data_IF_177757964600
#
_entry.id   IF_177757964600
#
_cell.length_a   1.000
_cell.length_b   1.000
_cell.length_c   1.000
_cell.angle_alpha   90.00
_cell.angle_beta   90.00
_cell.angle_gamma   90.00
#
_symmetry.space_group_name_H-M   'P 1'
#
loop_
_entity.id
_entity.type
_entity.pdbx_description
1 polymer ?
#
# COMPACT_ATOMS: atom_id res chain seq x y z
N UNK A 1 31.86 6.28 -71.35
CA UNK A 1 30.66 5.91 -72.30
C UNK A 1 29.65 5.93 -71.86
N UNK A 2 28.55 6.14 -72.10
CA UNK A 2 27.38 6.61 -71.72
C UNK A 2 25.89 5.49 -71.68
N UNK A 3 24.53 5.83 -71.03
CA UNK A 3 24.03 4.72 -69.84
C UNK A 3 22.70 4.06 -70.46
N UNK A 4 22.17 3.37 -69.72
CA UNK A 4 20.84 3.26 -69.89
C UNK A 4 19.95 2.53 -68.19
N UNK A 5 19.33 3.61 -67.52
CA UNK A 5 17.68 3.26 -68.14
C UNK A 5 17.20 2.55 -67.66
N UNK A 6 16.55 2.91 -66.11
CA UNK A 6 15.87 2.15 -65.13
C UNK A 6 14.50 2.92 -64.73
N UNK A 7 13.42 2.70 -65.17
CA UNK A 7 12.29 2.58 -65.18
C UNK A 7 11.81 2.69 -63.76
N UNK A 8 11.20 4.38 -63.46
CA UNK A 8 10.41 4.11 -62.21
C UNK A 8 9.02 3.35 -62.53
N UNK A 9 8.37 2.54 -61.58
CA UNK A 9 7.19 1.73 -61.21
C UNK A 9 6.19 2.66 -60.15
N UNK A 10 5.30 3.25 -60.87
CA UNK A 10 4.19 4.05 -60.05
C UNK A 10 3.09 2.56 -59.13
N UNK A 11 3.38 3.09 -57.66
CA UNK A 11 2.71 1.59 -57.09
C UNK A 11 1.55 2.47 -56.33
N UNK A 12 0.63 2.89 -56.71
CA UNK A 12 -0.78 3.08 -56.22
C UNK A 12 -0.98 2.69 -54.59
N UNK A 13 -1.16 3.03 -54.00
CA UNK A 13 -1.76 2.93 -52.50
C UNK A 13 -3.20 2.12 -52.84
N UNK A 14 -3.83 1.04 -52.54
CA UNK A 14 -4.88 0.64 -52.31
C UNK A 14 -5.36 1.11 -51.30
N UNK A 15 -6.19 1.66 -50.84
CA UNK A 15 -7.03 1.73 -49.20
C UNK A 15 -7.88 0.97 -49.10
N UNK A 16 -7.60 0.08 -48.03
CA UNK A 16 -8.48 -0.86 -47.52
C UNK A 16 -9.50 -0.42 -46.65
N UNK A 17 -10.61 -0.19 -47.23
CA UNK A 17 -12.05 0.23 -45.54
C UNK A 17 -12.07 -0.83 -45.07
N UNK A 18 -11.82 -0.37 -43.78
CA UNK A 18 -12.38 -2.07 -42.69
C UNK A 18 -13.04 -1.54 -42.56
N UNK A 19 -14.63 -1.92 -42.52
CA UNK A 19 -15.89 -2.31 -42.00
C UNK A 19 -16.10 -2.40 -40.45
N UNK A 20 -16.12 -1.95 -39.80
CA UNK A 20 -16.06 -2.48 -38.30
C UNK A 20 -17.65 -2.43 -37.93
N UNK A 21 -18.04 -3.84 -38.18
CA UNK A 21 -19.42 -4.37 -37.68
C UNK A 21 -19.26 -4.25 -35.91
N UNK A 22 -20.44 -3.39 -35.12
CA UNK A 22 -20.49 -2.89 -34.20
C UNK A 22 -21.66 -4.23 -33.62
N UNK A 23 -20.85 -5.52 -33.09
CA UNK A 23 -21.40 -6.63 -32.27
C UNK A 23 -21.59 -5.93 -30.99
N UNK A 24 -22.90 -5.74 -30.55
CA UNK A 24 -23.62 -5.39 -28.81
C UNK A 24 -23.06 -6.18 -28.24
N UNK A 25 -22.77 -6.21 -27.27
CA UNK A 25 -21.96 -7.43 -26.30
C UNK A 25 -23.18 -7.20 -25.06
N UNK A 26 -24.32 -8.26 -24.48
CA UNK A 26 -25.10 -7.61 -23.38
C UNK A 26 -24.44 -6.93 -22.25
N UNK A 27 -25.25 -5.89 -21.14
CA UNK A 27 -25.11 -5.35 -20.48
C UNK A 27 -23.73 -5.83 -19.00
N UNK A 28 -22.51 -5.46 -19.10
CA UNK A 28 -21.87 -5.69 -17.85
C UNK A 28 -22.33 -4.20 -17.49
N UNK A 29 -23.04 -4.37 -15.80
CA UNK A 29 -23.21 -3.45 -15.24
C UNK A 29 -21.91 -2.68 -14.94
N UNK A 30 -22.02 -1.30 -16.17
CA UNK A 30 -20.74 -0.52 -15.06
C UNK A 30 -20.87 -0.30 -14.32
N UNK A 31 -19.85 -0.29 -13.79
CA UNK A 31 -20.22 0.44 -11.83
C UNK A 31 -18.92 1.86 -12.52
N UNK A 32 -20.18 2.79 -12.98
CA UNK A 32 -19.88 4.36 -12.74
C UNK A 32 -19.99 5.05 -11.52
N UNK A 33 -19.13 5.30 -11.10
CA UNK A 33 -18.63 5.74 -10.04
C UNK A 33 -17.06 6.28 -10.49
N UNK A 34 -16.63 6.79 -11.19
CA UNK A 34 -15.32 7.70 -10.72
C UNK A 34 -15.30 8.28 -9.80
N UNK A 35 -14.65 7.99 -8.71
CA UNK A 35 -14.37 8.01 -6.92
C UNK A 35 -13.45 9.12 -7.18
N UNK A 36 -13.59 10.49 -7.57
CA UNK A 36 -12.54 11.79 -7.20
C UNK A 36 -13.23 12.84 -6.94
N UNK A 37 -14.91 12.38 -6.18
CA UNK A 37 -15.15 13.66 -4.97
C UNK A 37 -15.21 13.27 -3.66
N UNK A 38 -14.77 13.80 -3.12
CA UNK A 38 -14.47 13.28 -1.52
C UNK A 38 -15.02 11.53 -1.39
N UNK A 39 -15.48 10.90 -1.89
CA UNK A 39 -15.99 10.06 -1.52
C UNK A 39 -14.66 8.86 -1.21
N UNK A 40 -14.54 8.11 -0.17
CA UNK A 40 -13.96 6.88 0.06
C UNK A 40 -13.06 5.99 -0.86
N UNK A 41 -12.38 5.81 -0.91
CA UNK A 41 -11.51 4.65 -2.26
C UNK A 41 -11.17 3.74 -1.36
N UNK A 42 -11.14 2.58 -2.34
CA UNK A 42 -10.88 0.98 -1.71
C UNK A 42 -9.60 0.79 -2.03
N UNK A 43 -8.45 0.01 -1.68
CA UNK A 43 -6.98 -0.52 -1.85
C UNK A 43 -7.20 -2.08 -1.51
N UNK A 44 -6.20 -2.45 -2.04
CA UNK A 44 -5.62 -4.15 -1.61
C UNK A 44 -4.75 -3.88 -0.82
N UNK A 45 -4.29 -4.87 0.16
CA UNK A 45 -2.90 -4.87 1.06
C UNK A 45 -2.82 -6.13 -0.32
N UNK A 46 -1.35 -6.08 -0.74
CA UNK A 46 -1.15 -7.70 -1.87
C UNK A 46 -0.91 -8.77 -0.90
N UNK A 47 -1.35 -10.32 -1.20
CA UNK A 47 -1.51 -11.16 -0.70
C UNK A 47 0.09 -12.04 -0.50
N UNK A 48 0.53 -12.05 0.63
CA UNK A 48 1.53 -13.00 0.38
C UNK A 48 1.92 -14.47 -0.23
N UNK A 49 2.80 -15.03 0.26
CA UNK A 49 2.70 -16.36 -0.29
C UNK A 49 2.71 -17.21 1.03
N UNK A 50 2.55 -18.80 1.24
CA UNK A 50 2.56 -19.81 1.59
C UNK A 50 3.91 -20.12 1.59
N UNK A 51 4.58 -20.80 3.12
CA UNK A 51 5.74 -21.64 2.56
C UNK A 51 6.15 -22.55 1.56
N UNK A 52 6.60 -22.43 0.82
CA UNK A 52 6.81 -23.54 -0.13
C UNK A 52 6.70 -23.38 -1.49
N UNK A 53 6.80 -24.29 -2.46
CA UNK A 53 7.79 -23.53 -4.06
C UNK A 53 6.74 -23.33 -4.68
N UNK A 54 5.40 -22.54 -4.23
CA UNK A 54 4.39 -22.21 -5.22
C UNK A 54 4.33 -20.66 -4.60
N UNK A 55 5.30 -19.55 -5.12
CA UNK A 55 5.05 -18.00 -5.43
C UNK A 55 4.32 -18.23 -6.72
N UNK A 56 3.00 -17.19 -6.48
CA UNK A 56 2.66 -16.38 -7.63
C UNK A 56 3.17 -15.72 -8.76
N UNK A 57 3.21 -16.48 -9.90
CA UNK A 57 4.31 -15.89 -10.85
C UNK A 57 3.75 -14.09 -11.50
N UNK A 58 4.27 -13.52 -11.67
CA UNK A 58 4.55 -11.77 -12.19
C UNK A 58 2.90 -11.89 -12.87
N UNK A 59 2.49 -13.29 -14.06
CA UNK A 59 1.77 -13.44 -14.63
C UNK A 59 0.18 -13.34 -14.27
N UNK A 60 0.61 -14.20 -13.19
CA UNK A 60 -0.91 -14.24 -11.63
C UNK A 60 -1.23 -12.99 -11.54
N UNK A 61 -0.24 -12.52 -10.55
CA UNK A 61 -0.18 -11.09 -10.05
C UNK A 61 -0.70 -9.95 -11.11
N UNK A 62 -0.34 -9.99 -12.06
CA UNK A 62 -0.62 -9.23 -12.51
C UNK A 62 -1.82 -9.36 -13.33
N UNK A 63 -2.36 -10.03 -13.73
CA UNK A 63 -3.85 -10.79 -14.31
C UNK A 63 -4.67 -10.22 -12.98
N UNK A 64 -4.00 -10.78 -11.25
CA UNK A 64 -5.38 -10.28 -10.28
C UNK A 64 -5.16 -9.00 -10.00
N UNK A 65 -4.07 -8.11 -10.78
CA UNK A 65 -4.47 -6.48 -10.39
C UNK A 65 -5.15 -5.93 -11.77
N UNK A 66 -4.90 -6.36 -12.37
CA UNK A 66 -5.77 -6.32 -13.73
C UNK A 66 -7.50 -5.81 -13.42
N UNK A 67 -7.57 -7.34 -12.62
CA UNK A 67 -9.00 -7.52 -12.01
C UNK A 67 -9.08 -6.78 -11.45
N UNK A 68 -8.64 -6.18 -10.31
CA UNK A 68 -8.19 -5.34 -8.82
C UNK A 68 -8.82 -3.82 -9.97
N UNK A 69 -8.41 -3.45 -10.92
CA UNK A 69 -8.61 -2.28 -11.78
C UNK A 69 -9.95 -2.11 -12.17
N UNK A 70 -10.17 -3.25 -13.26
CA UNK A 70 -11.46 -3.31 -13.53
C UNK A 70 -12.71 -3.25 -12.59
N UNK A 71 -12.21 -3.90 -11.00
CA UNK A 71 -13.43 -3.80 -10.21
C UNK A 71 -12.93 -2.10 -9.83
N UNK A 72 -12.36 -0.81 -10.37
CA UNK A 72 -12.40 -0.23 -9.20
C UNK A 72 -11.42 0.28 -8.38
N UNK A 73 -10.80 -0.90 -7.74
CA UNK A 73 -9.69 -0.65 -7.01
C UNK A 73 -8.59 0.60 -7.03
N UNK A 74 -8.74 1.61 -6.24
CA UNK A 74 -7.98 2.78 -6.48
C UNK A 74 -6.42 2.36 -6.25
N UNK A 75 -5.94 1.79 -5.33
CA UNK A 75 -4.48 1.39 -4.99
C UNK A 75 -4.79 0.00 -4.32
N UNK A 76 -2.93 -0.35 -4.97
CA UNK A 76 -2.27 -1.97 -4.35
C UNK A 76 -1.05 -1.61 -3.46
N UNK A 77 -1.34 -2.13 -1.92
CA UNK A 77 -0.29 -2.45 -1.66
C UNK A 77 0.78 -2.95 -0.78
N UNK A 78 2.01 -3.46 -1.19
CA UNK A 78 3.13 -4.37 -0.15
C UNK A 78 3.80 -4.06 0.91
N UNK A 79 3.40 -5.27 1.76
CA UNK A 79 3.94 -5.22 3.36
C UNK A 79 5.84 -5.42 3.03
N UNK A 80 6.94 -5.26 3.91
CA UNK A 80 7.87 -5.28 3.83
C UNK A 80 8.28 -5.89 5.21
N UNK A 81 8.89 -7.10 4.80
CA UNK A 81 9.55 -8.08 5.49
C UNK A 81 11.12 -8.59 4.90
N UNK A 82 12.21 -8.77 5.76
CA UNK A 82 12.88 -9.04 5.46
C UNK A 82 13.51 -10.52 5.69
N UNK A 83 12.80 -11.00 7.19
CA UNK A 83 13.04 -12.42 7.34
C UNK A 83 11.49 -12.84 7.48
N UNK A 84 11.10 -13.96 7.65
CA UNK A 84 10.32 -15.07 8.56
C UNK A 84 10.03 -14.31 9.92
N UNK A 85 8.99 -14.10 10.16
CA UNK A 85 8.66 -13.30 11.66
C UNK A 85 7.59 -13.96 12.05
N UNK A 86 7.63 -15.17 12.58
CA UNK A 86 6.79 -16.70 13.64
C UNK A 86 6.53 -16.06 14.71
N UNK A 87 5.46 -15.79 15.34
CA UNK A 87 4.39 -16.48 14.91
C UNK A 87 3.44 -15.12 14.58
N UNK A 88 4.19 -14.39 14.18
CA UNK A 88 3.34 -12.98 13.84
C UNK A 88 2.97 -13.15 12.33
N UNK A 89 4.05 -13.20 11.89
CA UNK A 89 4.12 -13.42 10.25
C UNK A 89 4.68 -15.07 9.84
N UNK A 90 4.00 -16.02 9.33
CA UNK A 90 4.11 -17.51 9.05
C UNK A 90 4.16 -17.94 7.55
N UNK A 91 4.49 -16.06 6.50
CA UNK A 91 4.40 -16.33 5.42
C UNK A 91 5.56 -16.03 4.92
N UNK A 92 5.90 -15.66 3.10
CA UNK A 92 7.16 -14.92 2.80
C UNK A 92 6.78 -13.84 2.41
N UNK A 93 6.89 -13.05 2.23
CA UNK A 93 7.26 -11.48 1.25
C UNK A 93 8.12 -11.58 0.53
N UNK A 94 7.84 -10.73 -0.60
CA UNK A 94 8.95 -10.42 -1.60
C UNK A 94 9.57 -8.69 -1.11
N UNK A 95 9.99 -8.72 -1.85
CA UNK A 95 11.17 -7.00 -1.42
C UNK A 95 10.24 -6.30 -2.13
N UNK A 96 9.65 -5.24 -1.60
CA UNK A 96 8.21 -4.52 -2.14
C UNK A 96 8.44 -4.17 -3.50
N UNK A 97 9.62 -2.85 -3.46
CA UNK A 97 10.50 -2.19 -4.31
C UNK A 97 10.53 -2.85 -5.78
N UNK A 98 11.39 -4.35 -5.52
CA UNK A 98 11.23 -4.83 -6.77
C UNK A 98 10.28 -5.53 -7.30
N UNK A 99 9.26 -5.32 -6.03
CA UNK A 99 7.72 -6.21 -6.67
C UNK A 99 6.92 -4.99 -7.24
N UNK A 100 7.09 -4.08 -6.68
CA UNK A 100 6.06 -2.49 -7.48
C UNK A 100 6.65 -2.27 -8.34
N UNK A 101 8.10 -2.34 -9.03
CA UNK A 101 8.41 -2.01 -10.19
C UNK A 101 8.01 -3.39 -11.02
N UNK A 102 8.04 -4.36 -10.79
CA UNK A 102 7.84 -5.58 -11.91
C UNK A 102 5.86 -5.40 -12.06
N UNK A 103 5.07 -5.14 -11.24
CA UNK A 103 3.59 -4.96 -11.06
C UNK A 103 3.43 -3.71 -11.93
N UNK A 104 4.05 -2.11 -12.05
CA UNK A 104 4.11 -1.14 -12.64
C UNK A 104 4.21 -1.43 -14.08
N UNK A 105 5.29 -2.02 -15.01
CA UNK A 105 4.69 -2.49 -16.07
C UNK A 105 3.71 -3.53 -16.15
N UNK A 106 3.01 -3.87 -15.92
CA UNK A 106 2.33 -4.74 -15.86
C UNK A 106 0.40 -3.86 -15.70
N UNK A 107 0.58 -2.94 -15.21
CA UNK A 107 -0.53 -2.26 -14.75
C UNK A 107 -0.73 -0.91 -15.49
N UNK A 108 -1.99 -0.25 -15.17
CA UNK A 108 -2.20 0.78 -15.44
C UNK A 108 -2.52 1.88 -14.99
N UNK A 109 -3.39 2.23 -13.93
CA UNK A 109 -4.16 3.03 -13.45
C UNK A 109 -4.15 2.47 -11.79
N UNK A 110 -4.42 1.58 -11.28
CA UNK A 110 -3.39 1.15 -10.08
C UNK A 110 -2.60 2.27 -9.63
N UNK A 111 -2.77 2.60 -8.40
CA UNK A 111 -1.60 3.33 -7.57
C UNK A 111 -0.93 2.40 -6.73
N UNK A 112 0.53 2.06 -6.45
CA UNK A 112 1.36 0.97 -6.30
C UNK A 112 2.18 1.51 -5.10
N UNK A 113 2.06 1.00 -4.37
CA UNK A 113 2.77 1.42 -2.55
C UNK A 113 3.10 0.32 -1.58
N UNK A 114 3.61 0.90 -0.47
CA UNK A 114 3.85 -0.09 0.38
C UNK A 114 2.89 -0.04 1.82
N UNK A 115 2.85 -0.35 2.43
CA UNK A 115 2.31 -0.91 3.86
C UNK A 115 2.09 -1.82 5.04
N UNK A 116 3.53 -1.04 5.33
CA UNK A 116 4.98 -0.12 5.15
C UNK A 116 5.81 -0.91 4.90
N UNK A 117 6.90 -0.05 4.38
CA UNK A 117 8.30 -0.09 3.71
C UNK A 117 9.08 -0.02 5.14
N UNK A 118 9.76 -0.53 5.99
CA UNK A 118 10.41 -0.19 6.80
C UNK A 118 11.72 0.49 6.49
N UNK A 119 11.76 1.81 6.53
CA UNK A 119 12.04 2.95 6.01
C UNK A 119 13.81 3.00 6.84
N UNK A 120 13.97 3.10 8.40
CA UNK A 120 15.54 2.75 8.88
C UNK A 120 16.44 1.87 8.17
N UNK A 121 16.13 0.72 7.49
CA UNK A 121 16.98 -0.19 7.19
C UNK A 121 17.46 0.24 5.61
N UNK A 122 17.36 1.11 5.40
CA UNK A 122 17.71 1.42 3.41
C UNK A 122 18.70 2.95 3.91
N UNK A 123 19.14 3.03 2.63
CA UNK A 123 19.86 4.46 2.71
C UNK A 123 19.32 5.42 2.14
N UNK A 124 19.25 6.48 2.40
CA UNK A 124 18.60 7.82 1.51
C UNK A 124 18.88 8.16 0.25
N UNK A 125 20.18 8.28 0.44
CA UNK A 125 20.37 8.38 -1.27
C UNK A 125 20.00 7.43 -2.18
N UNK A 126 20.52 6.05 -2.35
CA UNK A 126 20.10 4.76 -2.55
C UNK A 126 18.16 5.42 -2.81
N UNK A 127 17.73 5.16 -1.64
CA UNK A 127 16.41 4.78 -1.72
C UNK A 127 15.76 6.23 -2.70
N UNK A 128 16.16 7.15 -2.29
CA UNK A 128 15.81 8.48 -2.85
C UNK A 128 15.53 8.32 -4.78
N UNK A 129 16.57 8.05 -5.31
CA UNK A 129 16.83 7.11 -6.56
C UNK A 129 15.92 6.03 -6.65
N UNK A 130 16.03 5.51 -5.92
CA UNK A 130 15.07 3.69 -6.15
C UNK A 130 13.58 4.37 -5.98
N UNK A 131 13.22 5.03 -5.47
CA UNK A 131 11.64 5.29 -5.36
C UNK A 131 10.65 6.54 -6.68
N UNK A 132 12.16 7.06 -6.85
CA UNK A 132 12.23 8.47 -7.82
C UNK A 132 11.57 7.24 -9.09
N UNK A 133 12.88 6.05 -9.23
CA UNK A 133 12.76 5.71 -10.55
C UNK A 133 11.25 4.96 -10.62
N UNK A 134 10.87 4.45 -9.72
CA UNK A 134 9.89 3.27 -9.35
C UNK A 134 8.40 4.35 -10.10
N UNK A 135 8.44 5.64 -9.72
CA UNK A 135 7.52 6.62 -9.58
C UNK A 135 7.83 7.17 -10.77
N UNK A 136 8.70 7.57 -11.71
CA UNK A 136 8.81 7.59 -13.19
C UNK A 136 8.08 6.61 -14.01
N UNK A 137 8.39 5.68 -14.02
CA UNK A 137 8.05 4.35 -14.49
C UNK A 137 6.64 4.07 -14.19
N UNK A 138 5.83 4.12 -13.28
CA UNK A 138 4.79 4.04 -13.12
C UNK A 138 4.22 5.04 -13.70
N UNK A 139 4.84 6.10 -13.81
CA UNK A 139 3.51 7.69 -14.23
C UNK A 139 3.03 7.96 -13.16
N UNK A 140 4.13 8.18 -11.78
CA UNK A 140 3.59 8.91 -11.10
C UNK A 140 2.37 8.36 -10.54
N UNK A 141 2.15 6.79 -10.00
CA UNK A 141 1.27 6.02 -9.59
C UNK A 141 1.73 5.52 -8.06
N UNK A 142 2.88 6.15 -7.23
CA UNK A 142 3.37 5.51 -6.02
C UNK A 142 2.78 6.26 -5.04
N UNK A 143 2.70 5.59 -4.21
CA UNK A 143 2.24 6.05 -2.37
C UNK A 143 3.37 5.10 -1.60
N UNK A 144 4.32 6.41 -0.72
CA UNK A 144 5.20 5.90 0.02
C UNK A 144 4.76 5.90 1.25
N UNK A 145 3.93 4.30 1.82
CA UNK A 145 4.03 3.88 2.91
C UNK A 145 4.97 3.58 3.98
N UNK A 146 5.82 4.60 5.00
CA UNK A 146 6.77 4.19 5.73
C UNK A 146 6.21 3.69 7.09
N UNK A 147 7.62 3.03 7.64
CA UNK A 147 7.20 2.30 9.19
C UNK A 147 8.59 2.49 9.87
N UNK A 148 8.52 2.37 10.85
CA UNK A 148 9.57 2.23 11.90
C UNK A 148 9.95 0.41 11.89
N UNK A 149 9.56 -0.24 11.72
CA UNK A 149 9.89 -2.06 11.74
C UNK A 149 9.80 -2.06 13.20
N UNK A 150 9.89 -3.61 13.34
CA UNK A 150 9.69 -3.78 14.84
C UNK A 150 10.32 -5.11 15.09
N UNK A 151 11.08 -6.17 13.79
CA UNK A 151 11.69 -7.52 14.76
C UNK A 151 12.86 -6.89 14.41
N UNK A 152 13.71 -7.16 15.17
CA UNK A 152 15.10 -6.93 15.71
C UNK A 152 16.28 -7.59 14.99
N UNK A 153 15.29 -8.48 14.44
CA UNK A 153 16.55 -9.33 13.66
C UNK A 153 17.45 -9.31 12.65
N UNK A 154 15.90 -8.50 11.65
CA UNK A 154 15.94 -7.55 10.58
C UNK A 154 17.05 -6.70 10.56
N UNK A 155 17.04 -5.63 12.09
CA UNK A 155 17.60 -4.69 12.28
C UNK A 155 19.22 -5.05 12.37
N UNK A 156 19.52 -5.84 13.03
CA UNK A 156 20.86 -6.91 13.67
C UNK A 156 21.53 -7.06 12.19
N UNK A 157 20.68 -8.07 11.31
CA UNK A 157 21.15 -8.35 10.37
C UNK A 157 21.56 -7.22 9.24
N UNK A 158 20.80 -5.94 9.38
CA UNK A 158 21.14 -4.86 8.87
C UNK A 158 22.04 -3.64 9.22
N UNK A 159 22.93 -3.94 10.20
CA UNK A 159 23.82 -3.51 10.64
C UNK A 159 22.95 -2.24 11.42
N UNK A 160 21.78 -2.49 11.74
CA UNK A 160 21.38 -1.33 12.12
C UNK A 160 20.55 -0.85 13.51
N UNK A 161 21.24 -0.46 15.06
CA UNK A 161 20.70 -0.40 15.95
C UNK A 161 19.09 -0.52 16.57
N UNK A 162 18.39 -1.13 16.51
CA UNK A 162 17.29 -1.47 16.97
C UNK A 162 16.34 -0.01 17.32
N UNK A 163 17.00 0.22 18.60
CA UNK A 163 16.52 1.89 19.29
C UNK A 163 16.53 2.62 18.73
N UNK A 164 17.43 2.77 17.38
CA UNK A 164 17.39 4.10 17.22
C UNK A 164 16.49 4.15 16.15
N UNK A 165 15.87 3.17 15.41
CA UNK A 165 14.69 3.16 14.09
C UNK A 165 14.06 4.20 14.46
N UNK A 166 13.17 4.79 15.06
CA UNK A 166 12.27 6.18 14.85
C UNK A 166 13.52 6.83 14.92
N UNK A 167 14.38 7.58 15.31
CA UNK A 167 15.34 8.97 14.79
C UNK A 167 16.17 8.82 13.56
N UNK A 168 16.57 7.29 13.16
CA UNK A 168 16.65 7.26 11.71
C UNK A 168 15.45 7.41 10.65
N UNK A 169 14.61 6.97 11.19
CA UNK A 169 13.04 7.18 10.16
C UNK A 169 13.06 8.66 9.57
N UNK A 170 13.16 9.62 11.17
CA UNK A 170 12.84 11.19 10.52
C UNK A 170 13.87 11.68 10.07
N UNK A 171 15.12 11.50 9.91
CA UNK A 171 16.44 11.73 9.16
C UNK A 171 16.26 11.36 7.80
N UNK A 172 15.95 10.18 7.38
CA UNK A 172 15.51 9.53 6.45
C UNK A 172 14.30 10.08 5.46
N UNK A 173 12.88 10.16 6.69
CA UNK A 173 12.06 11.43 5.88
C UNK A 173 12.36 12.83 5.05
N UNK A 174 13.35 13.15 6.14
CA UNK A 174 13.97 14.92 5.59
C UNK A 174 14.73 14.58 4.43
N UNK A 175 15.63 14.05 4.71
CA UNK A 175 16.70 13.73 3.78
C UNK A 175 16.48 13.27 2.36
N UNK A 176 15.18 12.27 2.20
CA UNK A 176 14.51 11.77 1.00
C UNK A 176 13.85 12.95 0.20
N UNK A 177 13.06 13.28 1.12
CA UNK A 177 12.52 14.26 0.44
C UNK A 177 13.19 15.49 -0.04
N UNK A 178 14.12 16.06 0.76
CA UNK A 178 14.85 16.73 0.41
C UNK A 178 15.73 16.50 -1.08
N UNK A 179 16.15 15.68 -1.12
CA UNK A 179 16.63 14.72 -2.84
C UNK A 179 15.25 14.99 -3.37
N UNK A 180 14.33 14.77 -3.52
CA UNK A 180 13.03 14.88 -4.31
C UNK A 180 12.88 16.20 -4.66
N UNK A 181 12.78 17.28 -3.97
CA UNK A 181 12.69 18.44 -4.04
C UNK A 181 13.44 19.36 -4.85
N UNK A 182 14.96 19.32 -4.32
CA UNK A 182 15.83 19.94 -4.71
C UNK A 182 17.29 19.74 -5.51
N UNK A 183 17.82 20.04 -5.86
CA UNK A 183 19.35 19.77 -6.44
C UNK A 183 20.49 20.38 -5.50
N UNK A 184 21.77 19.45 -5.45
CA UNK A 184 22.74 20.02 -4.70
C UNK A 184 22.72 19.87 -3.38
N UNK A 185 21.56 19.09 -2.86
CA UNK A 185 21.53 19.11 -1.49
C UNK A 185 22.42 18.91 -0.69
N UNK A 186 22.33 19.47 0.19
CA UNK A 186 23.36 19.52 1.56
C UNK A 186 22.28 18.43 2.61
N UNK A 187 22.88 17.89 3.41
CA UNK A 187 22.29 17.23 4.85
C UNK A 187 23.43 16.95 5.57
N UNK A 188 22.84 17.71 7.02
CA UNK A 188 23.99 17.08 8.06
C UNK A 188 22.94 16.93 9.28
N UNK A 189 22.42 15.21 9.25
CA UNK A 189 22.06 14.45 10.11
C UNK A 189 22.88 14.26 11.21
N UNK A 190 22.87 13.39 11.92
CA UNK A 190 23.39 12.18 13.27
C UNK A 190 23.14 10.64 12.28
N UNK A 191 22.81 10.52 11.82
CA UNK A 191 22.55 9.12 11.28
C UNK A 191 23.29 9.44 9.69
N UNK A 192 23.00 10.22 8.88
CA UNK A 192 23.49 10.24 7.47
C UNK A 192 23.86 11.83 7.24
N UNK A 193 24.49 11.87 6.25
CA UNK A 193 25.40 13.25 6.22
C UNK A 193 26.05 12.77 4.30
N UNK A 194 25.52 14.39 3.82
CA UNK A 194 25.95 14.38 2.25
C UNK A 194 25.63 15.77 2.10
N UNK A 195 26.58 16.19 1.03
CA UNK A 195 26.90 17.33 0.61
C UNK A 195 26.79 17.27 -1.05
N UNK A 196 26.34 18.80 -1.43
CA UNK A 196 26.29 19.11 -2.68
C UNK A 196 25.50 17.76 -3.44
N UNK A 197 24.66 17.09 -2.76
CA UNK A 197 24.04 15.55 -3.87
C UNK A 197 22.64 15.99 -4.69
N UNK A 198 22.87 15.66 -5.67
CA UNK A 198 21.55 15.70 -6.48
C UNK A 198 20.98 14.60 -7.18
N UNK A 199 20.05 14.06 -7.00
CA UNK A 199 19.07 12.69 -7.63
C UNK A 199 18.52 13.46 -8.78
N UNK A 200 18.79 12.31 -9.81
CA UNK A 200 17.90 12.27 -11.00
C UNK A 200 17.82 10.64 -11.37
N UNK A 201 16.56 10.75 -12.10
CA UNK A 201 15.54 11.80 -12.15
C UNK A 201 14.66 11.89 -11.00
N UNK A 202 13.91 13.08 -10.80
CA UNK A 202 12.90 13.84 -9.66
C UNK A 202 12.06 12.67 -9.94
N UNK A 203 10.84 12.53 -8.67
CA UNK A 203 9.93 11.78 -8.99
C UNK A 203 8.87 12.36 -10.03
N UNK A 204 8.28 11.91 -10.66
CA UNK A 204 7.15 12.19 -11.64
C UNK A 204 5.99 13.10 -10.78
N UNK A 205 5.38 12.35 -9.84
CA UNK A 205 4.67 13.53 -8.83
C UNK A 205 5.38 14.41 -7.76
N UNK A 206 4.35 15.60 -7.71
CA UNK A 206 5.30 16.93 -7.59
C UNK A 206 4.24 17.24 -5.89
N UNK A 207 5.21 17.74 -4.83
CA UNK A 207 6.11 18.21 -4.51
C UNK A 207 6.75 16.63 -4.31
N UNK A 208 6.73 15.67 -4.31
CA UNK A 208 6.52 14.41 -4.25
C UNK A 208 5.91 13.16 -3.87
N UNK A 209 5.76 12.09 -4.27
CA UNK A 209 4.73 10.77 -4.03
C UNK A 209 4.22 11.18 -2.20
N UNK A 210 3.28 11.24 -2.08
CA UNK A 210 2.48 10.87 -1.28
C UNK A 210 3.06 9.72 0.20
N UNK A 211 2.94 10.85 1.65
CA UNK A 211 4.02 9.82 2.11
C UNK A 211 2.70 9.28 3.48
N UNK A 212 2.26 7.92 3.25
CA UNK A 212 1.68 7.58 4.32
C UNK A 212 2.35 7.23 5.32
N UNK A 213 2.17 6.88 7.29
CA UNK A 213 3.18 6.78 8.28
C UNK A 213 2.30 5.67 8.91
N UNK A 214 2.77 4.69 9.01
CA UNK A 214 1.93 3.75 9.73
C UNK A 214 2.53 3.64 11.27
N UNK A 215 1.67 3.57 11.77
CA UNK A 215 1.84 3.62 13.65
C UNK A 215 0.89 4.05 14.51
N UNK A 216 1.10 4.36 15.51
CA UNK A 216 0.15 4.40 16.85
C UNK A 216 -0.49 3.38 18.06
N UNK A 217 -1.34 3.61 18.84
CA UNK A 217 -1.24 3.32 19.97
C UNK A 217 -1.96 0.98 19.32
N UNK A 218 -1.70 0.87 19.76
CA UNK A 218 -1.99 -0.91 19.55
C UNK A 218 -1.94 -1.91 21.32
N UNK A 219 -2.10 -3.06 21.21
CA UNK A 219 -2.16 -4.06 21.99
C UNK A 219 -0.95 -4.72 21.76
N UNK A 220 0.10 -4.02 22.12
CA UNK A 220 1.54 -4.66 22.06
C UNK A 220 2.12 -5.95 22.67
N UNK A 221 1.23 -5.97 23.83
CA UNK A 221 1.93 -7.19 24.90
C UNK A 221 1.11 -8.32 24.02
N UNK A 222 0.00 -8.22 23.67
CA UNK A 222 -1.08 -9.30 22.82
C UNK A 222 -0.85 -9.54 21.63
N UNK A 223 -0.05 -8.92 20.57
CA UNK A 223 0.42 -9.00 19.36
C UNK A 223 1.75 -9.22 19.21
N UNK A 224 2.60 -8.89 20.02
CA UNK A 224 4.20 -8.71 19.85
C UNK A 224 4.90 -9.54 20.99
N UNK A 225 4.27 -9.85 22.29
CA UNK A 225 5.15 -9.98 23.43
C UNK A 225 5.47 -8.59 23.70
N UNK A 226 5.32 -7.50 23.60
CA UNK A 226 6.57 -5.92 23.68
C UNK A 226 5.45 -4.96 24.74
N UNK A 227 6.26 -4.59 25.56
CA UNK A 227 5.60 -3.32 26.16
C UNK A 227 5.97 -2.13 25.82
N UNK A 228 5.31 -1.09 25.43
CA UNK A 228 5.57 0.40 24.89
C UNK A 228 4.54 1.09 25.88
N UNK A 229 5.40 1.68 26.21
CA UNK A 229 5.41 2.73 27.49
C UNK A 229 4.94 4.24 26.62
N UNK A 230 5.71 4.64 25.63
CA UNK A 230 5.45 5.84 24.96
C UNK A 230 5.47 5.80 23.64
N UNK A 231 4.35 6.20 22.85
CA UNK A 231 4.42 6.29 21.45
C UNK A 231 3.91 8.01 21.10
N UNK A 232 4.63 8.68 21.80
CA UNK A 232 4.19 10.01 21.47
C UNK A 232 5.38 10.59 20.77
N UNK A 233 6.97 9.86 20.63
CA UNK A 233 7.49 10.29 19.37
C UNK A 233 6.75 9.45 18.04
N UNK A 234 6.09 8.62 18.19
CA UNK A 234 5.82 7.62 16.99
C UNK A 234 4.37 8.88 16.11
N UNK A 235 3.68 9.49 16.80
CA UNK A 235 2.65 10.45 16.84
C UNK A 235 2.83 11.41 16.37
N UNK A 236 4.09 12.32 16.80
CA UNK A 236 4.94 13.08 16.21
C UNK A 236 5.66 13.43 15.01
N UNK A 237 6.07 12.34 14.43
CA UNK A 237 6.47 11.97 13.14
C UNK A 237 5.10 11.65 12.20
N UNK A 238 4.29 11.04 12.49
CA UNK A 238 2.75 11.37 11.78
C UNK A 238 2.17 12.34 11.70
N UNK A 239 2.18 13.24 12.83
CA UNK A 239 1.68 14.76 12.92
C UNK A 239 2.63 15.53 11.51
N UNK A 240 3.98 15.39 11.73
CA UNK A 240 5.03 15.93 11.13
C UNK A 240 4.98 15.99 9.55
N UNK A 241 5.15 14.57 9.12
CA UNK A 241 5.19 13.90 8.03
C UNK A 241 3.96 13.01 7.14
N UNK A 242 3.65 13.01 7.56
CA UNK A 242 2.30 11.82 6.87
C UNK A 242 1.24 12.74 6.00
N UNK A 243 1.41 12.44 5.03
CA UNK A 243 -0.41 12.64 4.41
C UNK A 243 -1.16 11.69 4.33
N UNK A 244 -0.94 10.93 5.11
CA UNK A 244 -2.10 9.61 5.37
C UNK A 244 -1.34 9.26 6.72
N UNK A 245 -2.38 9.22 7.87
CA UNK A 245 -2.15 8.35 9.24
C UNK A 245 -2.54 7.01 8.63
N UNK A 246 -1.91 5.94 9.05
CA UNK A 246 -2.87 4.19 8.93
C UNK A 246 -1.94 4.28 10.17
N UNK A 247 -3.23 3.92 11.45
CA UNK A 247 -3.25 3.23 12.45
C UNK A 247 -3.38 1.95 12.29
N UNK A 248 -3.25 1.66 13.06
CA UNK A 248 -2.98 -0.59 13.21
C UNK A 248 -4.16 -1.18 13.40
N UNK A 249 -4.56 -2.39 12.51
CA UNK A 249 -5.78 -2.77 12.40
C UNK A 249 -6.20 -3.31 13.76
N UNK A 250 -5.61 -3.77 14.48
CA UNK A 250 -5.69 -4.40 16.07
C UNK A 250 -6.25 -3.48 17.04
N UNK A 251 -6.08 -1.83 16.86
CA UNK A 251 -6.27 -0.65 17.73
C UNK A 251 -7.40 -0.71 18.42
N UNK A 252 -7.65 -0.44 19.08
CA UNK A 252 -9.40 -0.16 19.55
C UNK A 252 -10.07 1.13 19.21
N UNK A 253 -11.12 1.40 19.18
CA UNK A 253 -11.70 2.49 19.22
C UNK A 253 -10.80 3.90 20.40
N UNK A 254 -10.57 3.57 21.64
CA UNK A 254 -10.14 4.71 22.46
C UNK A 254 -8.80 4.72 21.95
N UNK A 255 -7.96 3.80 21.98
CA UNK A 255 -6.78 3.71 21.50
C UNK A 255 -6.35 4.93 19.75
N UNK A 256 -7.76 4.75 18.88
CA UNK A 256 -7.26 5.61 17.80
C UNK A 256 -7.91 6.90 18.19
N UNK A 257 -8.85 7.21 19.14
CA UNK A 257 -9.74 8.09 19.55
C UNK A 257 -8.22 9.22 20.34
N UNK A 258 -7.73 8.52 20.86
CA UNK A 258 -6.57 9.15 21.60
C UNK A 258 -5.48 9.54 21.21
N UNK A 259 -4.91 8.76 20.50
CA UNK A 259 -3.81 8.87 19.04
C UNK A 259 -4.49 10.23 18.38
N UNK A 260 -5.63 9.99 18.23
CA UNK A 260 -5.48 11.03 17.24
C UNK A 260 -6.00 12.63 18.02
N UNK A 261 -6.60 12.29 18.72
CA UNK A 261 -6.40 13.88 19.90
C UNK A 261 -4.78 14.48 19.99
N UNK A 262 -4.50 13.60 20.42
CA UNK A 262 -2.30 13.84 20.70
C UNK A 262 -1.64 14.01 19.15
N UNK A 263 -2.26 13.49 17.82
CA UNK A 263 -1.79 14.14 16.74
C UNK A 263 -2.23 15.30 16.06
N UNK A 264 -3.42 15.66 16.53
CA UNK A 264 -3.74 16.49 16.08
C UNK A 264 -3.16 18.15 17.08
N UNK A 265 -2.94 17.67 17.96
CA UNK A 265 -2.22 18.74 19.01
C UNK A 265 -0.60 18.81 18.55
N UNK A 266 -0.06 17.66 17.86
CA UNK A 266 1.10 17.91 17.60
C UNK A 266 1.44 18.59 15.97
N UNK A 267 0.39 18.59 15.20
CA UNK A 267 0.14 18.84 13.92
C UNK A 267 0.18 20.61 14.01
N UNK A 268 -0.54 20.88 15.34
CA UNK A 268 -0.91 22.15 15.35
C UNK A 268 0.47 22.98 15.61
N UNK A 269 1.64 21.90 16.42
CA UNK A 269 3.05 22.63 16.79
C UNK A 269 3.92 22.71 15.71
N UNK A 270 3.64 22.10 14.35
CA UNK A 270 3.76 22.08 13.04
C UNK A 270 3.29 22.72 11.84
N UNK A 271 2.53 23.80 12.35
CA UNK A 271 1.64 24.15 11.59
C UNK A 271 0.70 23.85 10.69
N UNK A 272 0.59 22.68 11.24
CA UNK A 272 -0.64 21.67 9.88
C UNK A 272 -1.75 22.30 10.54
N UNK A 273 -2.89 21.58 10.14
CA UNK A 273 -4.10 21.81 10.28
C UNK A 273 -4.93 20.25 10.19
N UNK A 274 -5.44 19.86 11.31
CA UNK A 274 -6.46 18.38 10.90
C UNK A 274 -6.97 17.59 9.30
N UNK A 275 -7.41 18.80 8.96
CA UNK A 275 -7.87 18.70 7.71
C UNK A 275 -6.86 18.40 6.13
N UNK A 276 -5.38 18.39 6.46
CA UNK A 276 -4.29 18.15 6.09
C UNK A 276 -3.69 17.06 5.86
N UNK A 277 -4.37 16.11 6.87
CA UNK A 277 -4.18 14.53 7.01
C UNK A 277 -5.17 13.59 6.82
N UNK A 278 -4.91 12.67 6.00
CA UNK A 278 -5.98 12.18 5.84
C UNK A 278 -5.72 10.52 6.40
N UNK A 279 -6.78 9.52 6.84
CA UNK A 279 -6.72 8.45 7.28
C UNK A 279 -7.04 7.65 6.61
N UNK A 280 -6.21 6.24 6.74
CA UNK A 280 -6.48 4.88 6.12
C UNK A 280 -7.13 3.94 7.18
N UNK A 281 -8.36 3.03 7.23
CA UNK A 281 -8.63 2.12 7.45
C UNK A 281 -7.80 0.67 7.37
N UNK A 282 -7.39 -0.26 7.65
CA UNK A 282 -6.77 -1.18 6.66
C UNK A 282 -6.61 -2.85 7.82
N UNK A 283 -6.94 -3.92 7.20
CA UNK A 283 -7.27 -5.07 7.83
C UNK A 283 -6.94 -6.64 7.10
N UNK A 284 -6.41 -7.65 7.70
CA UNK A 284 -6.83 -9.10 6.79
C UNK A 284 -8.51 -9.47 6.76
N UNK A 285 -9.04 -10.13 5.33
CA UNK A 285 -10.59 -10.27 5.33
C UNK A 285 -10.68 -11.48 4.70
N UNK A 286 -11.37 -12.39 4.83
CA UNK A 286 -12.11 -13.22 3.90
C UNK A 286 -13.32 -13.32 4.37
N UNK A 287 -14.18 -12.96 3.01
CA UNK A 287 -15.53 -13.16 2.44
C UNK A 287 -16.05 -14.69 3.32
N UNK A 288 -16.88 -14.92 3.67
CA UNK A 288 -17.75 -16.12 3.27
C UNK A 288 -18.67 -16.13 2.57
N UNK A 289 -18.72 -17.23 1.88
CA UNK A 289 -20.25 -17.64 1.24
C UNK A 289 -21.46 -17.87 2.23
N UNK A 290 -22.66 -17.68 1.99
CA UNK A 290 -24.04 -17.91 2.67
C UNK A 290 -23.70 -19.08 3.39
N UNK A 291 -23.71 -19.21 4.61
CA UNK A 291 -23.77 -20.79 5.12
C UNK A 291 -22.22 -21.28 5.15
N UNK A 292 -21.41 -20.66 4.52
CA UNK A 292 -20.18 -21.55 4.87
C UNK A 292 -19.60 -20.71 6.36
N UNK A 293 -18.77 -22.35 6.77
CA UNK A 293 -18.56 -22.31 8.10
C UNK A 293 -17.18 -21.42 8.28
N UNK A 294 -17.28 -20.20 8.93
CA UNK A 294 -15.66 -19.49 9.60
C UNK A 294 -15.05 -20.69 9.30
N UNK A 295 -14.88 -21.94 9.90
CA UNK A 295 -13.43 -22.58 10.19
C UNK A 295 -12.78 -23.17 9.06
N UNK A 296 -13.93 -22.79 7.59
CA UNK A 296 -13.11 -23.59 5.86
C UNK A 296 -12.08 -22.50 5.73
N UNK A 297 -11.95 -20.78 6.23
CA UNK A 297 -11.31 -20.08 6.11
C UNK A 297 -9.52 -20.46 7.32
N UNK A 298 -9.81 -21.35 7.90
CA UNK A 298 -8.60 -21.55 8.65
C UNK A 298 -7.61 -21.66 8.09
N UNK A 299 -7.18 -22.34 7.04
CA UNK A 299 -6.04 -22.40 6.18
C UNK A 299 -5.65 -21.31 5.41
N UNK A 300 -6.20 -20.37 5.25
CA UNK A 300 -5.86 -19.21 4.80
C UNK A 300 -5.28 -18.44 5.73
N UNK A 301 -5.71 -18.27 6.76
CA UNK A 301 -5.34 -17.50 7.79
C UNK A 301 -4.06 -17.62 8.70
N UNK A 302 -4.05 -19.30 8.59
CA UNK A 302 -2.72 -19.82 9.27
C UNK A 302 -0.97 -19.58 8.08
N UNK A 303 -1.49 -19.18 6.64
CA UNK A 303 -0.37 -18.73 6.33
C UNK A 303 0.19 -17.52 6.49
N UNK A 304 -0.39 -16.42 7.27
CA UNK A 304 -0.43 -15.19 7.73
C UNK A 304 0.19 -15.15 9.17
N UNK A 305 -0.72 -16.06 9.81
CA UNK A 305 -0.34 -15.89 11.44
C UNK A 305 -0.92 -16.97 11.91
N UNK A 306 0.62 -17.09 12.94
CA UNK A 306 0.26 -18.95 14.07
C UNK A 306 -0.66 -19.02 15.22
N UNK A 307 -1.59 -17.80 15.18
CA UNK A 307 -2.45 -17.38 16.21
C UNK A 307 -4.12 -18.28 15.75
N UNK A 308 -4.80 -18.54 16.55
CA UNK A 308 -5.80 -19.40 16.55
C UNK A 308 -7.23 -18.24 16.31
N UNK A 309 -7.98 -19.16 15.83
CA UNK A 309 -9.48 -19.02 15.22
C UNK A 309 -10.07 -17.67 16.18
N UNK A 310 -10.10 -17.60 17.43
CA UNK A 310 -10.65 -16.63 18.16
C UNK A 310 -9.98 -15.43 18.22
N UNK A 311 -8.40 -15.35 17.90
CA UNK A 311 -7.94 -14.14 17.66
C UNK A 311 -8.31 -13.66 16.27
N UNK A 312 -7.87 -14.29 15.25
CA UNK A 312 -8.72 -14.09 13.92
C UNK A 312 -10.10 -13.22 13.88
N UNK A 313 -10.66 -13.51 14.83
CA UNK A 313 -12.28 -12.99 14.71
C UNK A 313 -12.53 -11.67 15.57
N UNK A 314 -11.32 -12.20 16.30
CA UNK A 314 -11.29 -10.46 16.85
C UNK A 314 -10.85 -9.33 16.15
N UNK A 315 -9.09 -9.50 15.74
CA UNK A 315 -8.81 -8.71 14.63
C UNK A 315 -8.77 -8.88 13.71
N UNK A 316 -9.18 -9.46 12.75
CA UNK A 316 -9.79 -9.85 11.34
C UNK A 316 -10.71 -9.39 10.96
N UNK A 317 -11.07 -9.43 9.68
CA UNK A 317 -12.28 -8.95 9.19
C UNK A 317 -12.76 -10.72 8.46
N UNK A 318 -13.40 -11.41 9.32
CA UNK A 318 -13.74 -12.91 8.95
C UNK A 318 -15.66 -13.25 9.21
N UNK A 319 -16.20 -13.02 8.19
CA UNK A 319 -17.78 -13.36 8.09
C UNK A 319 -18.27 -13.08 6.90
N UNK A 320 -20.14 -13.15 6.53
CA UNK A 320 -20.41 -12.75 5.36
C UNK A 320 -20.43 -11.75 5.25
N UNK A 321 -20.82 -10.95 4.24
CA UNK A 321 -20.57 -9.72 3.54
C UNK A 321 -21.35 -8.85 4.20
N UNK A 322 -22.86 -9.15 4.72
CA UNK A 322 -23.43 -8.03 5.50
C UNK A 322 -22.32 -7.82 6.99
N UNK A 323 -22.42 -8.64 8.01
CA UNK A 323 -21.51 -8.70 9.01
C UNK A 323 -20.14 -7.82 8.74
N UNK A 324 -19.52 -7.65 7.56
CA UNK A 324 -18.13 -7.18 6.96
C UNK A 324 -18.14 -5.89 6.61
N UNK A 325 -19.29 -5.70 6.15
CA UNK A 325 -20.07 -4.36 5.91
C UNK A 325 -20.46 -3.50 6.73
N UNK A 326 -20.79 -3.97 8.01
CA UNK A 326 -21.39 -3.84 9.56
C UNK A 326 -20.03 -3.46 9.77
N UNK A 327 -18.94 -4.25 10.44
CA UNK A 327 -17.44 -4.34 11.22
C UNK A 327 -16.58 -3.09 10.31
N UNK A 328 -16.52 -3.14 8.74
CA UNK A 328 -15.89 -2.38 8.72
C UNK A 328 -16.13 -0.67 8.67
N UNK A 329 -17.69 -0.50 8.43
CA UNK A 329 -18.05 0.91 8.86
C UNK A 329 -18.41 1.42 10.49
N UNK A 330 -18.01 0.66 11.30
CA UNK A 330 -17.90 0.45 12.63
C UNK A 330 -16.42 0.98 12.54
N UNK A 331 -15.38 0.60 12.05
CA UNK A 331 -14.35 0.82 12.18
C UNK A 331 -13.82 2.20 11.67
N UNK A 332 -15.01 2.86 10.49
CA UNK A 332 -14.36 3.89 9.95
C UNK A 332 -14.78 4.86 11.03
N UNK A 333 -15.83 4.74 11.14
CA UNK A 333 -16.65 5.60 12.47
C UNK A 333 -15.57 5.73 13.53
N UNK A 334 -14.98 5.30 14.20
CA UNK A 334 -14.31 4.98 14.92
C UNK A 334 -13.44 5.87 15.17
N UNK A 335 -12.25 5.84 13.65
CA UNK A 335 -11.59 6.60 12.96
C UNK A 335 -12.20 7.96 12.88
N UNK A 336 -13.29 8.34 13.14
CA UNK A 336 -13.99 9.69 12.49
C UNK A 336 -14.22 9.82 11.41
N UNK A 337 -13.99 8.63 10.14
CA UNK A 337 -13.76 8.49 9.03
C UNK A 337 -12.55 8.40 8.19
N UNK A 338 -12.55 8.30 7.30
CA UNK A 338 -11.22 7.58 6.35
C UNK A 338 -11.42 7.74 4.98
N UNK A 339 -10.15 8.33 3.98
CA UNK A 339 -9.97 8.14 2.93
C UNK A 339 -10.00 7.13 1.98
N UNK A 340 -9.07 6.44 2.63
CA UNK A 340 -9.03 4.81 2.19
C UNK A 340 -9.57 3.49 2.90
N UNK A 341 -9.78 2.79 2.86
CA UNK A 341 -10.11 1.22 3.31
C UNK A 341 -9.57 0.19 2.35
N UNK A 342 -8.19 -0.24 2.98
CA UNK A 342 -7.18 -1.24 2.07
C UNK A 342 -7.50 -2.69 3.10
N UNK A 343 -7.66 -3.61 2.43
CA UNK A 343 -8.05 -4.88 2.48
C UNK A 343 -7.20 -5.72 1.92
N UNK A 344 -6.97 -6.79 2.87
CA UNK A 344 -6.08 -8.06 2.32
C UNK A 344 -6.78 -9.22 2.43
N UNK A 345 -7.19 -9.39 0.68
CA UNK A 345 -8.52 -10.76 1.11
C UNK A 345 -7.20 -12.30 0.86
N UNK A 346 -6.44 -12.53 1.50
CA UNK A 346 -5.52 -13.43 2.42
C UNK A 346 -4.84 -14.88 0.85
N UNK A 347 -5.39 -14.33 -0.51
CA UNK A 347 -4.87 -14.96 -1.38
C UNK A 347 -4.51 -14.48 -2.70
N UNK A 348 -4.34 -14.71 -3.75
CA UNK A 348 -4.09 -14.43 -5.10
C UNK A 348 -5.17 -14.83 -5.87
N UNK A 349 -6.33 -15.28 -5.60
CA UNK A 349 -7.39 -15.55 -6.44
C UNK A 349 -8.70 -14.64 -6.37
N UNK A 350 -9.01 -14.44 -7.61
CA UNK A 350 -10.13 -13.22 -7.90
C UNK A 350 -11.46 -13.61 -7.04
N UNK A 351 -11.81 -14.77 -6.55
CA UNK A 351 -13.02 -15.06 -6.30
C UNK A 351 -13.48 -13.84 -4.89
N UNK A 352 -12.27 -13.52 -4.26
CA UNK A 352 -12.10 -12.70 -3.21
C UNK A 352 -12.21 -11.34 -3.30
N UNK A 353 -11.38 -10.87 -4.11
CA UNK A 353 -11.62 -9.50 -5.12
C UNK A 353 -12.90 -9.21 -5.52
N UNK A 354 -13.96 -10.56 -5.97
CA UNK A 354 -15.13 -10.17 -7.09
C UNK A 354 -16.23 -10.33 -5.69
N UNK A 355 -16.10 -10.71 -4.55
CA UNK A 355 -17.17 -10.96 -3.63
C UNK A 355 -16.96 -9.46 -2.66
N UNK A 356 -15.82 -9.14 -2.61
CA UNK A 356 -15.75 -7.86 -1.96
C UNK A 356 -16.00 -6.72 -2.80
N UNK A 357 -15.96 -6.75 -4.25
CA UNK A 357 -15.92 -5.18 -5.00
C UNK A 357 -17.97 -5.44 -5.36
N UNK A 358 -18.31 -6.87 -5.43
CA UNK A 358 -19.77 -6.91 -5.70
C UNK A 358 -20.79 -6.88 -4.57
N UNK A 359 -20.64 -7.51 -3.02
CA UNK A 359 -21.08 -7.68 -1.91
C UNK A 359 -20.37 -6.90 -0.88
N UNK A 360 -19.27 -6.49 -0.72
CA UNK A 360 -18.89 -5.55 0.44
C UNK A 360 -18.80 -4.38 0.17
N UNK A 361 -17.71 -4.21 -0.52
CA UNK A 361 -17.81 -2.56 -0.81
C UNK A 361 -18.69 -1.41 -0.88
N UNK A 362 -20.02 -1.92 -1.66
CA UNK A 362 -20.96 -1.18 -2.13
C UNK A 362 -21.88 -0.93 -0.72
N UNK A 363 -21.73 -1.62 0.18
CA UNK A 363 -22.59 -1.46 1.52
C UNK A 363 -22.06 -0.82 2.67
N UNK A 364 -20.44 -0.75 2.09
CA UNK A 364 -19.66 0.10 3.02
C UNK A 364 -19.66 1.61 2.98
N UNK A 365 -19.92 1.65 1.27
CA UNK A 365 -19.99 3.10 0.86
C UNK A 365 -21.14 3.37 1.05
N UNK A 366 -22.38 2.81 0.78
CA UNK A 366 -23.67 3.56 1.50
C UNK A 366 -23.69 4.42 2.58
N UNK A 367 -24.39 5.20 2.15
CA UNK A 367 -24.73 6.48 3.30
C UNK A 367 -25.03 5.64 4.89
#
# INVERSE_FOLDING_TARGET
MSPRGAKRRNRKSQKVAVTRSRKSSPGGMRATGSIGDGRMKFGLRLPSFALGPKTASLAEMGAYLRRAEDLGFDCAVSIDHLLLTPPAYACTWLEPVALLAALAGVTRTIKLGTMVLVLPLRNPAYFAKEWATLDLLSGGRTILGAGVGWHEEEFALMGVPHKERGRRMDEMLEAVTALWAGDRVTYEGKYYRFRNLTIDPKPAQKPHPPIWIGGGSQPFEKVYGQTVTDIDPVLRRIAKYAKTWVPHSSATADMVKGDWEKIQRFMSEFGRKPGDMNKVYSNFVWVLKKGERPETAIRHFKVYSGMDLPYWREFYLLGEAEELAEKIRAKIANLGGCEYVVLNPLNWGVEQLELLAAEVLPRVAAP
#
